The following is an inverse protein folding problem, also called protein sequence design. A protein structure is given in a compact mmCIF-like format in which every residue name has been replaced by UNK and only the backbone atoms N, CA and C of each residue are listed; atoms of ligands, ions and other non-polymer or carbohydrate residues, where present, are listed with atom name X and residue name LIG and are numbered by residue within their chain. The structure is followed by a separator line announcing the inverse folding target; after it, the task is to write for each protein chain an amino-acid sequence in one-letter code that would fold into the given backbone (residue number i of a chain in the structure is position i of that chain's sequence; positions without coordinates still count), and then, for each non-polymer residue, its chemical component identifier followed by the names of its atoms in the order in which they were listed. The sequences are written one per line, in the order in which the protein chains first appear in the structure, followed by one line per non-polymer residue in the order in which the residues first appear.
data_IF_893164349997
#
_entry.id   IF_893164349997
#
_cell.length_a   1.000
_cell.length_b   1.000
_cell.length_c   1.000
_cell.angle_alpha   90.00
_cell.angle_beta   90.00
_cell.angle_gamma   90.00
#
_symmetry.space_group_name_H-M   'P 1'
#
loop_
_entity.id
_entity.type
_entity.pdbx_description
1 polymer ?
#
# COMPACT_ATOMS: atom_id res chain seq x y z
N UNK A 1 11.76 11.12 6.30
CA UNK A 1 12.10 9.59 6.81
C UNK A 1 13.22 9.03 5.56
N UNK A 2 14.42 8.33 5.44
CA UNK A 2 15.14 8.12 5.02
C UNK A 2 14.87 6.55 3.92
N UNK A 3 15.10 6.51 2.77
CA UNK A 3 14.43 5.54 1.93
C UNK A 3 15.30 3.98 2.86
N UNK A 4 16.66 4.22 3.33
CA UNK A 4 17.47 3.39 4.07
C UNK A 4 16.61 2.48 4.95
N UNK A 5 16.24 4.04 6.18
CA UNK A 5 15.49 3.61 7.54
C UNK A 5 14.05 2.47 6.88
N UNK A 6 13.68 2.93 5.61
CA UNK A 6 12.25 2.12 5.27
C UNK A 6 12.71 0.67 4.43
N UNK A 7 13.89 0.62 4.37
CA UNK A 7 13.97 -0.64 3.58
C UNK A 7 14.61 -1.77 5.12
N UNK A 8 15.14 -1.04 5.22
CA UNK A 8 15.70 -1.69 6.85
C UNK A 8 14.73 -2.03 7.90
N UNK A 9 13.44 -1.13 7.51
CA UNK A 9 12.41 -1.95 8.88
C UNK A 9 11.35 -2.59 8.31
N UNK A 10 11.67 -2.98 6.63
CA UNK A 10 10.43 -3.16 5.67
C UNK A 10 11.10 -5.32 4.98
N UNK A 11 12.27 -4.55 4.23
CA UNK A 11 12.23 -5.93 3.69
C UNK A 11 12.98 -6.70 3.92
N UNK A 12 14.16 -5.73 5.15
CA UNK A 12 15.72 -6.36 5.72
C UNK A 12 14.57 -7.24 6.96
N UNK A 13 13.43 -7.10 7.34
CA UNK A 13 13.09 -7.85 8.56
C UNK A 13 12.11 -8.85 8.24
N UNK A 14 11.81 -9.02 6.58
CA UNK A 14 10.59 -10.76 6.20
C UNK A 14 11.35 -11.50 6.89
N UNK A 15 10.56 -12.47 6.93
CA UNK A 15 10.49 -13.82 7.41
C UNK A 15 11.17 -14.35 5.65
N UNK A 16 11.33 -15.37 6.00
CA UNK A 16 12.13 -15.94 4.22
C UNK A 16 10.89 -16.22 3.63
N UNK A 17 9.32 -16.86 4.00
CA UNK A 17 8.39 -16.61 2.71
C UNK A 17 7.64 -15.67 2.49
N UNK A 18 7.76 -15.22 3.57
CA UNK A 18 7.40 -13.92 2.73
C UNK A 18 8.33 -13.09 1.86
N UNK A 19 9.67 -13.11 2.43
CA UNK A 19 10.64 -12.65 1.24
C UNK A 19 10.85 -12.80 0.02
N UNK A 20 10.35 -14.42 -0.27
CA UNK A 20 10.44 -14.92 -1.40
C UNK A 20 9.24 -14.59 -2.17
N UNK A 21 8.38 -14.33 -1.44
CA UNK A 21 6.92 -13.89 -2.00
C UNK A 21 6.97 -12.50 -2.60
N UNK A 22 7.18 -11.94 -2.16
CA UNK A 22 8.02 -10.51 -2.33
C UNK A 22 9.01 -10.25 -3.40
N UNK A 23 9.70 -11.43 -3.82
CA UNK A 23 11.16 -11.01 -4.53
C UNK A 23 9.99 -11.29 -5.87
N UNK A 24 9.46 -12.68 -5.84
CA UNK A 24 8.50 -12.99 -7.00
C UNK A 24 7.95 -11.86 -7.57
N UNK A 25 7.40 -11.25 -6.84
CA UNK A 25 6.66 -10.05 -7.73
C UNK A 25 7.37 -8.55 -7.98
N UNK A 26 8.62 -8.74 -7.10
CA UNK A 26 9.44 -7.27 -7.87
C UNK A 26 10.48 -8.01 -8.68
N UNK A 27 11.22 -9.00 -9.01
CA UNK A 27 11.99 -8.95 -9.60
C UNK A 27 11.31 -9.59 -10.65
N UNK A 28 12.33 -8.92 -11.91
CA UNK A 28 11.63 -9.39 -13.31
C UNK A 28 10.99 -8.05 -13.92
N UNK A 29 9.89 -7.46 -12.88
CA UNK A 29 8.66 -6.59 -13.27
C UNK A 29 9.26 -5.05 -12.84
N UNK A 30 9.56 -5.11 -11.90
CA UNK A 30 10.11 -3.67 -11.27
C UNK A 30 11.65 -3.38 -11.34
N UNK A 31 12.46 -4.58 -10.89
CA UNK A 31 13.53 -4.39 -10.33
C UNK A 31 14.83 -5.93 -11.14
N UNK A 32 15.59 -5.10 -11.95
CA UNK A 32 16.09 -5.91 -13.06
C UNK A 32 17.68 -6.17 -12.50
N UNK A 33 18.57 -7.76 -12.16
CA UNK A 33 19.74 -7.77 -11.97
C UNK A 33 20.24 -8.07 -13.82
N UNK A 34 21.51 -7.55 -13.74
CA UNK A 34 22.06 -8.01 -15.04
C UNK A 34 22.93 -8.97 -15.12
N UNK A 35 23.63 -9.28 -14.10
CA UNK A 35 24.92 -9.93 -13.60
C UNK A 35 24.56 -11.48 -12.72
N UNK A 36 23.07 -10.93 -11.64
CA UNK A 36 22.95 -12.17 -10.68
C UNK A 36 21.56 -13.01 -10.98
N UNK A 37 21.65 -13.91 -10.49
CA UNK A 37 20.51 -14.77 -11.08
C UNK A 37 19.15 -15.07 -10.18
N UNK A 38 18.20 -14.79 -10.28
CA UNK A 38 17.45 -14.97 -9.97
C UNK A 38 17.21 -15.83 -8.02
N UNK A 39 18.01 -17.01 -8.63
CA UNK A 39 18.25 -17.97 -7.31
C UNK A 39 19.56 -17.36 -6.48
N UNK A 40 20.22 -16.09 -6.90
CA UNK A 40 21.49 -16.09 -5.95
C UNK A 40 20.97 -14.83 -5.25
N UNK A 41 19.56 -14.43 -5.64
CA UNK A 41 18.98 -13.04 -5.24
C UNK A 41 18.87 -13.12 -3.36
N UNK A 42 19.54 -13.07 -2.31
CA UNK A 42 19.14 -12.75 -1.21
C UNK A 42 18.75 -11.31 -0.28
N UNK A 43 18.31 -12.03 0.60
CA UNK A 43 17.45 -10.75 1.09
C UNK A 43 18.41 -9.29 1.16
N UNK A 44 19.67 -9.37 1.77
CA UNK A 44 20.73 -8.74 1.48
C UNK A 44 20.63 -7.52 -0.03
N UNK A 45 20.87 -8.56 -1.04
CA UNK A 45 21.06 -8.22 -2.48
C UNK A 45 19.63 -7.46 -2.10
N UNK A 46 18.69 -7.88 -2.28
CA UNK A 46 17.60 -7.28 -2.54
C UNK A 46 17.49 -5.80 -2.32
N UNK A 47 17.91 -5.62 -0.59
CA UNK A 47 17.18 -4.26 0.19
C UNK A 47 18.63 -3.53 -0.51
N UNK A 48 19.68 -3.95 -0.75
CA UNK A 48 20.62 -3.19 -1.62
C UNK A 48 20.14 -2.39 -3.06
N UNK A 49 19.80 -2.97 -3.79
CA UNK A 49 19.10 -2.78 -4.95
C UNK A 49 18.15 -1.93 -4.88
N UNK A 50 17.10 -2.34 -3.71
CA UNK A 50 16.05 -1.03 -3.29
C UNK A 50 16.48 0.01 -2.98
N UNK A 51 17.66 -0.03 -2.17
CA UNK A 51 18.17 1.19 -1.66
C UNK A 51 18.44 2.01 -3.27
N UNK A 52 19.08 1.42 -4.38
CA UNK A 52 20.12 2.40 -5.54
C UNK A 52 18.59 2.50 -6.47
N UNK A 53 17.69 1.72 -6.27
CA UNK A 53 16.21 2.26 -6.84
C UNK A 53 15.78 3.10 -6.30
N UNK A 54 15.21 3.84 -5.15
CA UNK A 54 14.85 4.78 -4.46
C UNK A 54 15.66 6.73 -4.63
N UNK A 55 17.36 5.50 -4.88
CA UNK A 55 18.32 6.65 -5.23
C UNK A 55 17.89 7.13 -6.43
N UNK A 56 18.27 6.36 -7.70
CA UNK A 56 17.76 6.85 -8.14
C UNK A 56 16.25 7.31 -8.90
N UNK A 57 15.27 6.92 -8.36
CA UNK A 57 14.21 7.57 -8.58
C UNK A 57 14.13 8.99 -7.60
N UNK A 58 15.16 9.47 -6.17
CA UNK A 58 14.67 10.41 -6.34
C UNK A 58 15.43 11.30 -7.27
N UNK A 59 16.99 10.83 -7.67
CA UNK A 59 17.62 11.80 -8.80
C UNK A 59 16.97 12.18 -9.84
N UNK A 60 15.93 11.59 -10.39
CA UNK A 60 15.02 11.04 -12.01
C UNK A 60 14.06 12.52 -11.64
N UNK A 61 13.30 11.80 -11.03
CA UNK A 61 12.54 12.90 -10.20
C UNK A 61 12.56 14.47 -9.56
N UNK A 62 13.90 14.48 -9.28
CA UNK A 62 14.00 15.57 -8.31
C UNK A 62 13.53 16.07 -7.52
N UNK A 63 12.90 14.67 -6.30
CA UNK A 63 12.07 14.64 -5.10
C UNK A 63 12.43 13.95 -4.11
N UNK A 64 12.91 14.32 -3.15
CA UNK A 64 12.49 13.41 -1.79
C UNK A 64 12.17 12.46 -1.90
N UNK A 65 12.86 11.39 -0.74
CA UNK A 65 11.69 10.16 -0.71
C UNK A 65 10.86 10.61 0.31
N UNK A 66 10.72 11.26 1.08
CA UNK A 66 9.54 12.33 1.87
C UNK A 66 8.16 12.56 0.69
N UNK A 67 8.92 13.18 -0.33
CA UNK A 67 7.86 13.53 -1.38
C UNK A 67 7.23 11.91 -2.06
N UNK A 68 7.90 11.08 -2.24
CA UNK A 68 7.36 9.62 -2.75
C UNK A 68 6.30 9.33 -1.62
N UNK A 69 6.76 8.99 -0.36
CA UNK A 69 5.92 8.84 0.57
C UNK A 69 4.55 9.55 0.28
N UNK A 70 4.70 10.82 0.27
CA UNK A 70 3.65 11.95 0.33
C UNK A 70 2.69 11.80 -1.46
N UNK A 71 3.41 11.31 -1.95
CA UNK A 71 2.64 10.28 -3.49
C UNK A 71 2.16 9.45 -3.37
N UNK A 72 2.31 8.47 -2.70
CA UNK A 72 2.04 6.95 -2.51
C UNK A 72 0.99 6.90 -1.37
N UNK A 73 1.18 8.12 -0.30
CA UNK A 73 -0.61 8.29 0.49
C UNK A 73 -1.35 8.61 -0.49
N UNK A 74 -0.86 10.22 -1.35
CA UNK A 74 -2.19 10.43 -2.17
C UNK A 74 -2.56 9.09 -3.51
N UNK A 75 -1.86 8.59 -3.72
CA UNK A 75 -2.23 8.39 -4.65
C UNK A 75 -3.32 6.46 -4.09
N UNK A 76 -2.62 5.97 -3.19
CA UNK A 76 -3.13 5.07 -2.06
C UNK A 76 -4.90 5.65 -1.76
N UNK A 77 -5.00 7.26 -1.24
CA UNK A 77 -6.10 7.71 -0.91
C UNK A 77 -7.11 7.92 -2.04
N UNK A 78 -6.84 8.01 -3.20
CA UNK A 78 -6.93 8.73 -4.42
C UNK A 78 -7.80 7.53 -5.05
N UNK A 79 -7.66 6.51 -4.48
CA UNK A 79 -8.39 4.99 -4.60
C UNK A 79 -9.30 4.83 -3.87
N UNK A 80 -9.15 4.88 -2.55
CA UNK A 80 -10.05 4.85 -1.53
C UNK A 80 -11.14 5.91 -1.15
N UNK A 81 -10.31 6.89 -0.84
CA UNK A 81 -11.59 7.82 -0.03
C UNK A 81 -12.44 8.20 -0.86
N UNK A 82 -12.68 8.38 -1.70
CA UNK A 82 -13.94 8.64 -2.55
C UNK A 82 -14.52 7.85 -2.56
N UNK A 83 -14.61 6.51 -1.80
CA UNK A 83 -15.83 5.46 -2.01
C UNK A 83 -16.04 5.00 -0.60
N UNK A 84 -15.62 5.57 -0.04
CA UNK A 84 -15.94 5.32 1.76
C UNK A 84 -17.21 6.18 1.86
N UNK A 85 -18.51 5.59 3.01
CA UNK A 85 -19.37 6.35 3.08
C UNK A 85 -19.32 7.32 3.80
N UNK A 86 -19.95 8.42 3.75
CA UNK A 86 -19.73 9.84 4.91
C UNK A 86 -20.66 9.53 5.49
N UNK A 87 -20.42 10.49 6.73
CA UNK A 87 -21.40 10.12 8.01
C UNK A 87 -22.69 10.88 7.82
N UNK A 88 -23.73 10.29 8.12
CA UNK A 88 -25.34 10.41 7.42
C UNK A 88 -25.42 11.96 8.58
N UNK A 89 -25.89 12.73 8.09
CA UNK A 89 -26.14 14.36 8.76
C UNK A 89 -27.49 13.95 9.30
N UNK A 90 -27.51 14.91 10.18
CA UNK A 90 -28.48 14.77 11.54
C UNK A 90 -29.46 15.29 10.36
N UNK A 91 -31.27 14.81 10.92
CA UNK A 91 -32.09 15.40 10.23
C UNK A 91 -32.79 16.08 11.24
N UNK A 92 -33.06 17.45 11.46
CA UNK A 92 -34.05 18.51 12.13
C UNK A 92 -35.00 17.78 12.61
N UNK A 93 -35.37 17.43 13.39
CA UNK A 93 -36.39 16.91 14.50
C UNK A 93 -36.44 15.54 14.89
N UNK A 94 -35.04 14.62 14.32
CA UNK A 94 -35.25 13.01 14.25
C UNK A 94 -34.30 12.68 16.17
N UNK A 95 -34.41 12.24 17.18
CA UNK A 95 -33.88 11.66 17.73
C UNK A 95 -32.79 10.71 17.71
N UNK A 96 -32.87 9.78 16.30
CA UNK A 96 -32.24 8.76 16.25
C UNK A 96 -30.68 8.95 16.00
N UNK A 97 -30.00 8.09 16.97
CA UNK A 97 -28.37 8.61 16.84
C UNK A 97 -27.73 8.69 15.56
N UNK A 98 -26.92 9.35 15.30
CA UNK A 98 -26.07 9.42 13.99
C UNK A 98 -25.07 7.67 14.35
N UNK A 99 -25.70 7.04 13.28
CA UNK A 99 -24.50 6.06 13.06
C UNK A 99 -23.53 6.44 12.09
N UNK A 100 -21.65 6.31 12.60
CA UNK A 100 -20.87 6.07 11.48
C UNK A 100 -20.88 5.34 11.26
N UNK A 101 -20.46 4.73 9.58
CA UNK A 101 -20.49 3.88 8.96
C UNK A 101 -18.86 3.27 9.91
N UNK A 102 -18.99 2.36 9.64
CA UNK A 102 -17.10 1.27 10.50
C UNK A 102 -15.91 1.55 9.21
N UNK A 103 -16.78 1.45 7.79
CA UNK A 103 -15.55 1.69 6.94
C UNK A 103 -15.07 3.51 7.20
N UNK A 104 -16.17 4.55 7.42
CA UNK A 104 -15.36 5.81 7.94
C UNK A 104 -14.52 6.14 9.01
N UNK A 105 -15.07 5.11 10.18
CA UNK A 105 -14.37 5.07 11.64
C UNK A 105 -12.54 4.95 10.90
N UNK A 106 -12.48 4.12 10.45
CA UNK A 106 -11.14 3.00 9.81
C UNK A 106 -10.17 3.95 9.14
N UNK A 107 -11.44 4.89 8.01
CA UNK A 107 -10.66 5.89 7.13
C UNK A 107 -10.26 7.14 8.22
N UNK A 108 -11.24 7.33 8.78
CA UNK A 108 -10.61 8.87 9.80
C UNK A 108 -9.29 8.35 10.38
N UNK A 109 -9.03 7.65 11.10
CA UNK A 109 -8.08 6.86 11.86
C UNK A 109 -6.73 6.81 10.53
N UNK A 110 -7.04 6.35 9.52
CA UNK A 110 -5.74 6.70 8.44
C UNK A 110 -5.32 8.21 8.22
N UNK A 111 -6.30 8.95 8.21
CA UNK A 111 -5.96 10.49 7.88
C UNK A 111 -5.60 11.11 8.87
N UNK A 112 -5.73 10.31 9.90
CA UNK A 112 -4.73 11.30 11.24
C UNK A 112 -3.61 10.39 11.45
N UNK A 113 -3.34 8.92 11.26
CA UNK A 113 -2.06 8.76 10.79
C UNK A 113 -1.10 9.46 9.98
N UNK A 114 -1.60 9.39 8.83
CA UNK A 114 -0.86 10.63 7.28
C UNK A 114 -0.65 11.72 7.99
N UNK A 115 -1.55 12.78 8.70
CA UNK A 115 -1.62 14.33 8.94
C UNK A 115 -0.45 13.81 10.72
N UNK A 116 0.30 12.97 10.83
CA UNK A 116 1.12 13.39 11.52
C UNK A 116 2.64 13.80 11.21
N UNK A 117 2.92 14.63 12.13
CA UNK A 117 3.93 15.74 11.62
C UNK A 117 5.75 15.15 11.54
N UNK A 118 5.64 13.73 11.92
CA UNK A 118 6.86 12.62 11.87
C UNK A 118 6.43 11.17 11.73
N UNK A 119 5.94 11.19 10.54
CA UNK A 119 5.34 9.65 10.05
C UNK A 119 6.81 8.54 10.25
N UNK A 120 6.41 7.54 10.85
CA UNK A 120 7.50 6.57 11.34
C UNK A 120 7.03 5.64 10.21
N UNK A 121 7.84 4.62 9.91
CA UNK A 121 7.83 3.02 9.04
C UNK A 121 6.91 2.56 10.36
N UNK A 122 6.27 2.69 10.53
CA UNK A 122 5.22 1.64 11.61
C UNK A 122 3.91 2.73 11.04
N UNK A 123 3.89 3.87 11.85
CA UNK A 123 2.88 4.76 11.40
C UNK A 123 2.46 4.03 9.63
N UNK A 124 3.14 4.45 8.44
CA UNK A 124 3.28 4.12 6.95
C UNK A 124 2.51 2.96 7.26
N UNK A 125 3.49 1.64 7.83
CA UNK A 125 2.43 0.43 7.72
C UNK A 125 1.00 0.17 8.43
N UNK A 126 0.75 0.59 9.33
CA UNK A 126 -0.67 1.36 10.00
C UNK A 126 -1.71 1.90 9.19
N UNK A 127 -1.06 3.30 8.56
CA UNK A 127 -1.87 3.43 7.45
C UNK A 127 -2.32 2.31 6.15
N UNK A 128 -1.19 1.89 5.74
CA UNK A 128 -1.45 0.89 4.74
C UNK A 128 -2.19 -0.17 4.78
N UNK A 129 -1.87 -0.58 5.92
CA UNK A 129 -2.95 -1.81 6.36
C UNK A 129 -4.33 -1.45 6.02
N UNK A 130 -4.92 -0.29 6.48
CA UNK A 130 -6.15 0.27 7.04
C UNK A 130 -6.60 0.46 5.12
N UNK A 131 -5.70 1.41 4.58
CA UNK A 131 -6.03 1.71 3.26
C UNK A 131 -6.04 -0.35 2.52
N UNK A 132 -5.74 -0.44 2.33
CA UNK A 132 -5.55 -1.75 1.66
C UNK A 132 -6.90 -2.65 2.52
N UNK A 133 -6.99 -2.57 3.31
CA UNK A 133 -8.61 -3.54 3.95
C UNK A 133 -9.86 -2.59 3.11
N UNK A 134 -9.66 -1.45 3.28
CA UNK A 134 -10.31 -0.76 2.76
C UNK A 134 -10.37 -0.72 1.27
N UNK A 135 -9.64 -0.88 0.34
CA UNK A 135 -9.74 -0.89 -0.86
C UNK A 135 -9.95 -2.61 -0.89
N UNK A 136 -9.66 -3.30 -0.58
CA UNK A 136 -10.16 -4.67 -0.44
C UNK A 136 -11.78 -4.20 -0.66
N UNK A 137 -12.06 -4.10 0.72
CA UNK A 137 -13.98 -4.22 0.91
C UNK A 137 -14.46 -3.67 -0.29
N UNK A 138 -14.08 -2.51 -1.05
CA UNK A 138 -14.03 -1.73 -2.16
C UNK A 138 -14.33 -2.52 -3.49
N UNK A 139 -13.30 -3.07 -3.62
CA UNK A 139 -12.85 -4.23 -4.67
C UNK A 139 -14.62 -5.25 -4.66
N UNK A 140 -14.44 -6.01 -3.42
CA UNK A 140 -15.83 -7.10 -2.86
C UNK A 140 -16.99 -6.41 -3.56
N UNK A 141 -16.94 -4.83 -3.06
CA UNK A 141 -18.44 -4.35 -3.59
C UNK A 141 -18.61 -3.89 -4.88
N UNK A 142 -17.27 -4.42 -6.14
CA UNK A 142 -17.73 -3.82 -7.13
C UNK A 142 -17.59 -2.63 -7.75
N UNK A 143 -16.28 -2.23 -6.55
CA UNK A 143 -15.56 -0.75 -6.66
C UNK A 143 -17.19 0.65 -6.29
N UNK A 144 -18.29 -0.13 -5.46
CA UNK A 144 -19.17 0.92 -5.17
C UNK A 144 -18.27 1.72 -3.53
N UNK A 145 -19.54 2.17 -3.31
CA UNK A 145 -19.20 2.93 -1.66
C UNK A 145 -19.59 2.06 -0.74
N UNK A 146 -18.50 1.87 0.22
CA UNK A 146 -18.15 0.87 1.08
C UNK A 146 -18.59 1.95 2.86
N UNK A 147 -19.63 1.00 3.47
CA UNK A 147 -19.96 1.35 4.84
C UNK A 147 -19.62 0.25 5.82
N UNK A 148 -18.91 -0.76 5.57
CA UNK A 148 -18.41 -1.55 6.39
C UNK A 148 -16.78 -1.96 5.90
N UNK A 149 -15.88 -2.31 6.85
CA UNK A 149 -14.82 -3.19 6.58
C UNK A 149 -14.54 -4.57 7.29
N UNK A 150 -13.77 -5.21 6.21
CA UNK A 150 -12.91 -6.30 7.34
C UNK A 150 -11.57 -6.25 7.42
N UNK A 151 -10.95 -5.94 8.43
CA UNK A 151 -9.91 -5.39 9.15
C UNK A 151 -8.62 -6.80 9.38
N UNK A 152 -9.15 -7.83 9.14
CA UNK A 152 -8.14 -8.90 8.76
C UNK A 152 -7.44 -9.43 8.16
N UNK A 153 -5.99 -9.46 8.28
CA UNK A 153 -5.22 -9.27 7.19
C UNK A 153 -5.33 -10.47 6.30
N UNK A 154 -6.16 -11.24 6.74
CA UNK A 154 -6.52 -12.57 6.24
C UNK A 154 -7.45 -11.95 4.59
N UNK A 155 -8.19 -10.84 4.39
CA UNK A 155 -8.71 -10.23 3.40
C UNK A 155 -7.46 -9.83 2.36
N UNK A 156 -6.46 -9.19 2.72
CA UNK A 156 -5.33 -9.07 1.85
C UNK A 156 -4.53 -10.34 0.70
N UNK A 157 -4.77 -9.63 -0.06
CA UNK A 157 -4.56 -10.79 -1.38
C UNK A 157 -3.14 -10.00 -2.19
N UNK A 158 -2.12 -9.65 -1.97
CA UNK A 158 -0.90 -8.89 -2.99
C UNK A 158 -1.12 -8.99 -4.08
N UNK A 159 -0.81 -10.11 -4.59
CA UNK A 159 -1.06 -10.25 -6.02
C UNK A 159 -2.69 -9.64 -6.61
N UNK A 160 -4.07 -9.69 -5.94
CA UNK A 160 -5.29 -9.23 -6.48
C UNK A 160 -5.21 -7.49 -6.14
N UNK A 161 -4.69 -7.35 -5.34
CA UNK A 161 -4.80 -5.57 -4.86
C UNK A 161 -3.72 -5.38 -5.90
N UNK A 162 -2.40 -5.64 -5.92
CA UNK A 162 -1.37 -4.89 -7.09
C UNK A 162 -2.48 -5.01 -8.79
N UNK A 163 -3.04 -6.07 -9.22
CA UNK A 163 -3.54 -6.20 -10.33
C UNK A 163 -4.55 -5.31 -10.41
N UNK A 164 -5.44 -5.23 -9.48
CA UNK A 164 -6.47 -4.53 -9.01
C UNK A 164 -6.13 -3.21 -9.48
N UNK A 165 -5.35 -2.47 -8.77
CA UNK A 165 -4.61 -1.02 -8.87
C UNK A 165 -4.10 -1.02 -10.07
N UNK A 166 -3.28 -1.97 -11.37
CA UNK A 166 -2.86 -1.61 -12.51
C UNK A 166 -4.40 -1.43 -13.45
N UNK A 167 -5.21 -2.11 -13.29
CA UNK A 167 -6.46 -1.65 -14.25
C UNK A 167 -7.04 -1.04 -13.44
N UNK A 168 -6.79 0.03 -12.31
CA UNK A 168 -8.00 0.76 -11.94
C UNK A 168 -8.10 2.31 -12.74
N UNK A 169 -9.34 2.46 -13.13
CA UNK A 169 -9.63 4.03 -14.31
C UNK A 169 -9.80 4.84 -13.91
N UNK A 170 -9.24 6.25 -14.15
CA UNK A 170 -9.61 7.64 -14.10
C UNK A 170 -10.39 7.52 -15.44
N UNK A 171 -11.19 8.81 -15.08
CA UNK A 171 -11.65 9.95 -16.44
C UNK A 171 -11.28 11.10 -16.09
N UNK A 172 -10.44 11.19 -17.33
CA UNK A 172 -9.90 12.79 -17.25
C UNK A 172 -10.64 13.27 -18.89
N UNK A 173 -11.54 14.54 -18.87
CA UNK A 173 -12.33 15.20 -20.13
C UNK A 173 -12.90 13.94 -20.72
N UNK A 174 -13.77 12.93 -19.97
CA UNK A 174 -14.48 12.21 -20.63
C UNK A 174 -13.44 11.41 -21.29
N UNK A 175 -12.54 11.07 -21.00
CA UNK A 175 -11.75 10.00 -21.43
C UNK A 175 -10.80 9.08 -20.25
N UNK A 176 -11.49 7.36 -20.39
CA UNK A 176 -10.77 6.41 -19.79
C UNK A 176 -9.63 6.19 -19.75
N UNK A 177 -8.70 6.02 -18.70
CA UNK A 177 -7.60 5.91 -19.10
C UNK A 177 -6.87 5.12 -17.37
N UNK A 178 -5.92 4.46 -17.85
CA UNK A 178 -5.02 3.68 -16.08
C UNK A 178 -4.79 4.95 -15.38
N UNK A 179 -5.37 4.88 -14.22
CA UNK A 179 -4.60 5.62 -13.37
C UNK A 179 -3.63 5.89 -13.28
N UNK A 180 -2.58 4.59 -13.53
CA UNK A 180 -0.92 4.26 -12.94
C UNK A 180 -0.29 4.26 -14.36
N UNK A 181 0.60 4.86 -14.42
CA UNK A 181 1.36 4.53 -15.94
C UNK A 181 2.82 4.10 -14.99
N UNK A 182 2.96 2.84 -15.34
CA UNK A 182 3.87 1.84 -14.77
C UNK A 182 4.61 1.60 -15.69
N UNK A 183 5.07 2.06 -17.13
CA UNK A 183 5.72 2.27 -18.01
C UNK A 183 7.34 2.46 -18.19
N UNK A 184 7.26 3.45 -17.18
CA UNK A 184 8.99 3.97 -17.35
C UNK A 184 8.46 3.74 -15.04
N UNK A 185 10.31 2.63 -15.30
CA UNK A 185 10.50 2.11 -14.04
C UNK A 185 11.09 3.08 -12.96
N UNK A 186 11.13 4.41 -13.66
CA UNK A 186 11.64 5.66 -12.35
C UNK A 186 10.51 6.52 -12.48
N UNK A 187 9.11 6.53 -12.62
CA UNK A 187 8.46 7.33 -11.81
C UNK A 187 7.80 7.09 -10.80
N UNK A 188 6.93 8.29 -10.50
CA UNK A 188 6.17 8.30 -9.22
C UNK A 188 5.07 6.74 -8.91
N UNK A 189 4.41 6.63 -10.43
CA UNK A 189 3.91 6.01 -10.43
C UNK A 189 4.08 4.32 -10.21
N UNK A 190 5.41 4.12 -10.45
CA UNK A 190 6.49 2.50 -10.36
C UNK A 190 6.78 2.99 -8.62
N UNK A 191 6.94 3.92 -8.18
CA UNK A 191 7.79 3.96 -6.94
C UNK A 191 6.49 3.59 -5.91
N UNK A 192 5.49 4.38 -6.34
CA UNK A 192 3.93 3.58 -5.49
C UNK A 192 3.74 2.10 -5.69
N UNK A 193 3.89 1.73 -6.41
CA UNK A 193 3.95 0.10 -6.47
C UNK A 193 4.90 -0.74 -6.35
N UNK A 194 5.86 -0.48 -6.10
CA UNK A 194 7.05 -0.67 -5.31
C UNK A 194 6.88 -0.87 -3.66
N UNK A 195 6.94 0.47 -3.48
CA UNK A 195 6.24 0.80 -1.69
C UNK A 195 4.87 -0.16 -1.70
N UNK A 196 3.85 -0.10 -2.42
CA UNK A 196 2.56 -0.74 -1.77
C UNK A 196 3.43 -2.67 -1.85
N UNK A 197 3.98 -2.95 -2.39
CA UNK A 197 4.02 -4.38 -2.77
C UNK A 197 5.11 -4.50 -1.23
N UNK A 198 6.31 -3.51 -0.98
CA UNK A 198 7.03 -4.14 0.56
C UNK A 198 6.11 -3.45 1.68
N UNK A 199 5.27 -2.53 1.78
CA UNK A 199 4.28 -2.28 2.43
C UNK A 199 3.02 -3.79 2.62
N UNK A 200 2.70 -3.62 1.85
CA UNK A 200 1.64 -5.26 1.90
C UNK A 200 2.34 -7.01 2.72
N UNK A 201 3.70 -7.06 2.02
CA UNK A 201 4.26 -8.02 2.43
C UNK A 201 4.86 -8.06 3.95
N UNK A 202 5.38 -6.58 4.41
CA UNK A 202 5.89 -6.54 5.57
C UNK A 202 4.32 -6.26 6.95
N UNK A 203 2.96 -6.34 6.27
CA UNK A 203 1.91 -6.39 7.03
C UNK A 203 1.09 -7.84 6.60
N UNK A 204 1.57 -8.62 5.70
CA UNK A 204 1.84 -10.13 6.27
C UNK A 204 2.48 -10.77 6.74
N UNK A 205 4.17 -10.08 6.85
CA UNK A 205 5.04 -10.80 7.89
C UNK A 205 4.57 -10.65 9.42
N UNK A 206 3.84 -9.98 9.14
CA UNK A 206 3.20 -9.81 10.59
C UNK A 206 2.01 -10.86 11.55
N UNK A 207 1.72 -11.50 10.43
CA UNK A 207 0.58 -12.44 10.39
C UNK A 207 1.16 -13.97 11.34
N UNK A 208 0.58 -13.73 12.73
CA UNK A 208 1.21 -15.09 13.53
C UNK A 208 0.17 -16.30 12.87
N UNK A 209 0.78 -17.54 12.27
CA UNK A 209 1.00 -18.32 11.84
C UNK A 209 0.74 -19.05 13.65
N UNK A 210 -0.49 -18.82 13.74
CA UNK A 210 -0.90 -19.90 15.08
C UNK A 210 -0.59 -21.23 15.25
N UNK A 211 0.74 -21.78 15.35
CA UNK A 211 1.20 -23.05 16.39
C UNK A 211 0.23 -23.58 16.84
N UNK A 212 -0.51 -24.29 16.73
CA UNK A 212 -1.27 -25.06 17.77
C UNK A 212 -0.54 -26.01 18.27
N UNK A 213 -0.25 -25.29 19.62
CA UNK A 213 0.38 -25.80 21.21
C UNK A 213 -1.15 -26.15 22.05
N UNK A 214 -1.04 -27.71 21.35
CA UNK A 214 -2.38 -28.01 22.05
C UNK A 214 -1.20 -28.21 23.75
N UNK A 215 -1.83 -27.28 24.62
CA UNK A 215 -1.29 -27.70 25.89
C UNK A 215 -3.21 -28.01 26.40
#
# INVERSE_FOLDING_TARGET
MKYTDFIKNTVSKLRQTEFEALKKILVGEYITFAIISEEEITQHILSEKLCDYFEKLELKMNKSFDKQIESYIKDIDSIVGKKIAKTPQAKKNNSTPIIVPRARKYYEKALNIRNSRNLSVRDLVDYSRIMFCLYTSILKNNGKEVTNIDFSIKVLNPKYLIDSMKTEQETLIAVKKNKFDIKDLYCSDTGTFIMTIILLHTILNDKVEGGYYHE
#
